data_IF_591669338502
#
_entry.id   IF_591669338502
#
_cell.length_a   1.000
_cell.length_b   1.000
_cell.length_c   1.000
_cell.angle_alpha   90.00
_cell.angle_beta   90.00
_cell.angle_gamma   90.00
#
_symmetry.space_group_name_H-M   'P 1'
#
loop_
_entity.id
_entity.type
_entity.pdbx_description
1 polymer ?
#
# COMPACT_ATOMS: atom_id res chain seq x y z
N UNK A 1 34.50 -19.21 44.96
CA UNK A 1 34.11 -20.85 45.27
C UNK A 1 32.79 -20.92 44.43
N UNK A 2 32.93 -21.85 43.29
CA UNK A 2 34.00 -22.82 43.15
C UNK A 2 33.73 -24.37 43.08
N UNK A 3 33.62 -25.22 42.22
CA UNK A 3 34.48 -25.62 41.24
C UNK A 3 33.05 -26.17 39.64
N UNK A 4 33.75 -26.08 38.80
CA UNK A 4 34.64 -26.15 37.72
C UNK A 4 34.70 -27.51 37.03
N UNK A 5 35.14 -28.21 36.19
CA UNK A 5 35.66 -28.77 35.42
C UNK A 5 34.64 -30.33 34.56
N UNK A 6 35.09 -30.83 33.85
CA UNK A 6 35.79 -31.32 32.77
C UNK A 6 35.16 -32.41 31.10
N UNK A 7 35.66 -32.09 30.74
CA UNK A 7 35.83 -33.59 29.21
C UNK A 7 34.43 -33.52 28.37
N UNK A 8 34.58 -34.25 27.35
CA UNK A 8 35.32 -34.59 26.51
C UNK A 8 34.73 -34.63 24.98
N UNK A 9 35.82 -34.35 23.76
CA UNK A 9 35.43 -34.80 22.41
C UNK A 9 36.77 -35.28 22.82
N UNK A 10 36.95 -36.42 21.12
CA UNK A 10 36.92 -35.44 19.43
C UNK A 10 36.10 -37.15 18.62
N UNK A 11 36.85 -36.98 17.60
CA UNK A 11 37.13 -37.90 16.39
C UNK A 11 35.77 -38.43 15.42
N UNK A 12 36.09 -38.80 14.57
CA UNK A 12 37.43 -38.41 13.37
C UNK A 12 36.48 -39.53 11.78
N UNK A 13 36.87 -39.65 10.74
CA UNK A 13 37.52 -38.62 9.33
C UNK A 13 37.59 -38.43 8.03
N UNK A 14 37.73 -37.73 7.07
CA UNK A 14 37.78 -37.89 5.48
C UNK A 14 36.38 -37.86 4.95
N UNK A 15 36.71 -38.04 3.94
CA UNK A 15 37.46 -37.92 2.75
C UNK A 15 36.74 -38.05 0.62
N UNK A 16 37.44 -37.83 0.09
CA UNK A 16 38.06 -37.15 -0.35
C UNK A 16 37.88 -37.23 -1.91
N UNK A 17 38.90 -36.39 -3.18
CA UNK A 17 38.92 -36.57 -4.78
C UNK A 17 37.64 -36.79 -5.43
N UNK A 18 37.47 -36.60 -6.79
CA UNK A 18 38.35 -35.73 -7.89
C UNK A 18 37.49 -36.22 -9.66
N UNK A 19 38.19 -35.43 -10.07
CA UNK A 19 38.59 -35.42 -11.91
C UNK A 19 37.27 -35.45 -13.00
N UNK A 20 37.12 -35.12 -13.94
CA UNK A 20 36.51 -34.99 -15.15
C UNK A 20 36.12 -36.04 -16.25
N UNK A 21 35.15 -35.63 -16.63
CA UNK A 21 34.98 -36.21 -18.13
C UNK A 21 34.21 -35.78 -18.96
N UNK A 22 34.41 -36.03 -20.21
CA UNK A 22 33.83 -35.06 -21.10
C UNK A 22 33.19 -35.37 -22.13
N UNK A 23 32.30 -35.02 -22.95
CA UNK A 23 31.11 -34.73 -24.39
C UNK A 23 30.90 -35.86 -25.10
N UNK A 24 29.92 -35.25 -26.02
CA UNK A 24 28.67 -35.79 -27.05
C UNK A 24 27.48 -37.23 -26.78
N UNK A 25 26.71 -36.36 -27.19
CA UNK A 25 26.06 -36.49 -28.34
C UNK A 25 25.37 -35.28 -28.84
N UNK A 26 25.08 -35.09 -29.55
CA UNK A 26 23.36 -34.69 -30.21
C UNK A 26 22.94 -35.44 -31.23
N UNK A 27 21.19 -34.95 -30.99
CA UNK A 27 20.18 -36.24 -32.26
C UNK A 27 18.97 -35.66 -32.00
N UNK A 28 18.57 -35.07 -32.40
CA UNK A 28 16.83 -34.65 -31.82
C UNK A 28 16.40 -33.08 -31.57
N UNK A 29 16.16 -32.71 -33.43
CA UNK A 29 15.08 -31.91 -33.16
C UNK A 29 13.73 -32.55 -33.49
N UNK A 30 12.93 -32.15 -31.90
CA UNK A 30 11.48 -32.77 -31.90
C UNK A 30 10.29 -31.56 -32.57
N UNK A 31 9.43 -32.36 -33.65
CA UNK A 31 8.71 -31.30 -34.42
C UNK A 31 7.47 -31.03 -34.47
N UNK A 32 6.75 -31.22 -32.80
CA UNK A 32 5.62 -30.71 -32.23
C UNK A 32 5.34 -30.21 -30.90
N UNK A 33 5.45 -28.81 -31.00
CA UNK A 33 4.61 -28.32 -29.99
C UNK A 33 4.37 -26.63 -30.40
N UNK A 34 3.02 -26.64 -30.30
CA UNK A 34 2.70 -25.92 -30.68
C UNK A 34 2.64 -24.73 -29.61
N UNK A 35 3.20 -23.38 -29.47
CA UNK A 35 3.16 -22.07 -28.64
C UNK A 35 2.28 -22.07 -27.99
N UNK A 36 1.50 -22.51 -26.65
CA UNK A 36 0.85 -21.84 -25.82
C UNK A 36 0.90 -20.53 -25.81
N UNK A 37 -0.47 -19.55 -25.93
CA UNK A 37 -0.18 -18.13 -26.14
C UNK A 37 0.72 -17.61 -24.85
N UNK A 38 2.04 -17.35 -25.03
CA UNK A 38 2.81 -17.34 -23.68
C UNK A 38 2.35 -15.54 -23.05
N UNK A 39 1.50 -15.90 -22.25
CA UNK A 39 0.66 -15.45 -21.22
C UNK A 39 1.69 -14.28 -20.15
N UNK A 40 2.60 -13.60 -20.96
CA UNK A 40 3.19 -12.58 -20.20
C UNK A 40 2.57 -11.75 -20.02
N UNK A 41 2.43 -11.35 -18.69
CA UNK A 41 1.66 -10.38 -18.34
C UNK A 41 2.32 -8.78 -19.22
N UNK A 42 1.30 -8.10 -19.71
CA UNK A 42 1.80 -7.27 -20.53
C UNK A 42 2.29 -5.98 -19.53
N UNK A 43 3.83 -6.01 -19.60
CA UNK A 43 4.97 -4.81 -19.50
C UNK A 43 4.73 -3.17 -20.20
N UNK A 44 3.49 -2.73 -19.90
CA UNK A 44 3.44 -1.63 -20.51
C UNK A 44 4.79 -0.94 -19.85
N UNK A 45 4.75 0.12 -21.01
CA UNK A 45 6.25 0.98 -19.93
C UNK A 45 6.12 2.05 -19.32
N UNK A 46 5.07 1.46 -18.41
CA UNK A 46 5.30 2.18 -16.89
C UNK A 46 6.73 2.90 -16.45
N UNK A 47 7.20 4.14 -16.50
CA UNK A 47 8.59 4.51 -16.09
C UNK A 47 8.56 4.77 -14.92
N UNK A 48 8.77 3.55 -14.01
CA UNK A 48 8.81 3.12 -12.73
C UNK A 48 8.03 4.09 -11.96
N UNK A 49 6.92 2.95 -11.81
CA UNK A 49 5.74 3.61 -10.55
C UNK A 49 6.22 3.52 -9.20
N UNK A 50 6.28 4.51 -8.51
CA UNK A 50 6.60 4.88 -7.44
C UNK A 50 5.81 4.94 -5.73
N UNK A 51 4.70 5.26 -6.25
CA UNK A 51 3.53 4.96 -5.58
C UNK A 51 2.00 4.69 -5.83
N UNK A 52 1.08 4.53 -5.67
CA UNK A 52 -0.11 4.96 -5.70
C UNK A 52 -1.18 4.83 -5.02
N UNK A 53 -2.30 5.53 -5.32
CA UNK A 53 -3.73 5.61 -4.33
C UNK A 53 -4.75 4.98 -4.99
N UNK A 54 -5.28 4.70 -4.34
CA UNK A 54 -6.41 4.23 -4.98
C UNK A 54 -7.72 4.86 -4.32
N UNK A 55 -9.15 5.19 -4.76
CA UNK A 55 -10.05 5.86 -4.18
C UNK A 55 -11.33 5.88 -5.11
N UNK A 56 -12.70 6.00 -4.13
CA UNK A 56 -13.59 5.37 -4.44
C UNK A 56 -14.66 6.01 -3.97
N UNK A 57 -16.00 6.20 -4.66
CA UNK A 57 -17.08 7.30 -4.03
C UNK A 57 -17.79 6.16 -3.19
N UNK A 58 -18.00 6.69 -2.00
CA UNK A 58 -18.95 6.05 -1.21
C UNK A 58 -19.86 6.52 -0.22
N UNK A 59 -21.10 5.65 0.45
CA UNK A 59 -22.05 6.13 0.76
C UNK A 59 -22.15 5.35 2.25
N UNK A 60 -21.25 5.15 2.82
CA UNK A 60 -21.58 4.49 4.07
C UNK A 60 -21.94 5.23 5.26
N UNK A 61 -22.78 5.01 5.76
CA UNK A 61 -23.64 5.51 6.37
C UNK A 61 -23.13 5.74 7.54
N UNK A 62 -22.43 5.10 8.39
CA UNK A 62 -21.51 5.60 9.54
C UNK A 62 -20.46 6.28 9.34
N UNK A 63 -19.78 6.52 8.60
CA UNK A 63 -18.85 7.97 7.36
C UNK A 63 -20.01 9.39 7.70
N UNK A 64 -21.36 8.91 7.04
CA UNK A 64 -22.29 10.12 6.27
C UNK A 64 -22.69 10.84 7.82
N UNK A 65 -22.58 10.23 9.04
CA UNK A 65 -23.33 10.55 10.03
C UNK A 65 -22.14 11.70 10.88
N UNK A 66 -20.74 11.70 10.12
CA UNK A 66 -19.74 12.73 10.40
C UNK A 66 -20.16 13.62 9.54
N UNK A 67 -20.57 13.80 8.52
CA UNK A 67 -20.65 14.95 7.95
C UNK A 67 -21.90 15.08 6.84
N UNK A 68 -22.45 16.42 7.26
CA UNK A 68 -23.76 17.02 7.05
C UNK A 68 -24.02 17.68 5.61
N UNK A 69 -24.81 17.25 4.92
CA UNK A 69 -25.42 18.48 3.88
C UNK A 69 -24.69 17.40 2.54
N UNK A 70 -24.62 16.26 2.63
CA UNK A 70 -24.31 15.39 1.53
C UNK A 70 -24.57 13.97 2.18
N UNK A 71 -24.95 13.37 0.41
CA UNK A 71 -25.07 11.48 0.26
C UNK A 71 -24.23 10.65 0.21
N UNK A 72 -23.01 11.68 -0.51
CA UNK A 72 -21.75 10.55 -0.86
C UNK A 72 -20.41 11.47 -0.49
N UNK A 73 -19.24 10.73 -0.21
CA UNK A 73 -17.69 11.36 -0.52
C UNK A 73 -16.85 10.56 -1.44
N UNK A 74 -15.55 11.25 -1.31
CA UNK A 74 -14.56 10.19 -1.84
C UNK A 74 -13.66 9.97 -1.25
N UNK A 75 -13.75 7.99 -0.99
CA UNK A 75 -13.38 7.60 -0.03
C UNK A 75 -11.81 7.42 -0.33
N UNK A 76 -10.67 7.74 0.51
CA UNK A 76 -9.38 7.03 -0.12
C UNK A 76 -9.02 6.04 0.55
N UNK A 77 -9.27 4.50 -0.39
CA UNK A 77 -9.45 3.22 0.21
C UNK A 77 -7.72 2.98 0.42
N UNK A 78 -7.14 3.08 -0.29
CA UNK A 78 -5.74 2.89 -0.32
C UNK A 78 -4.50 3.98 -0.82
N UNK A 79 -3.19 3.90 -0.07
CA UNK A 79 -2.59 4.79 -0.79
C UNK A 79 -0.72 3.95 0.04
N UNK A 80 0.02 4.23 -0.54
CA UNK A 80 1.02 3.26 -1.28
C UNK A 80 2.31 4.49 -1.80
N UNK A 81 4.02 3.87 -0.93
CA UNK A 81 4.99 5.04 -2.07
C UNK A 81 5.97 3.86 -1.55
N UNK A 82 6.99 3.13 -2.46
CA UNK A 82 8.01 2.62 -2.28
C UNK A 82 9.46 3.35 -1.03
N UNK A 83 9.78 2.69 -0.06
CA UNK A 83 10.55 2.94 1.02
C UNK A 83 10.86 3.89 0.65
N UNK A 84 12.60 4.01 -0.42
CA UNK A 84 12.92 4.93 -1.23
C UNK A 84 12.95 6.30 -1.52
N UNK A 85 11.43 6.06 -1.93
CA UNK A 85 10.22 7.15 -2.30
C UNK A 85 9.59 7.80 -1.00
N UNK A 86 9.50 7.14 0.26
CA UNK A 86 8.75 8.08 1.46
C UNK A 86 9.42 8.99 1.40
N UNK A 87 9.01 10.32 2.58
CA UNK A 87 9.29 11.42 3.14
C UNK A 87 9.30 12.63 1.62
N UNK A 88 10.28 12.26 0.55
CA UNK A 88 10.13 13.17 -0.58
C UNK A 88 8.60 13.50 -0.91
N UNK A 89 7.71 13.65 -0.33
CA UNK A 89 6.43 14.72 -0.61
C UNK A 89 5.46 13.57 -1.34
N UNK A 90 6.25 12.46 -2.06
CA UNK A 90 5.06 11.80 -3.07
C UNK A 90 3.74 11.25 -2.43
N UNK A 91 3.31 10.74 -1.13
CA UNK A 91 2.08 10.80 -0.90
C UNK A 91 1.38 12.13 -0.70
N UNK A 92 1.82 13.47 -1.06
CA UNK A 92 1.26 13.93 -0.16
C UNK A 92 0.99 14.86 -1.72
N UNK A 93 1.80 14.66 -2.85
CA UNK A 93 1.52 14.67 -4.40
C UNK A 93 0.23 13.94 -4.86
N UNK A 94 -0.19 12.26 -4.43
CA UNK A 94 -0.85 11.24 -4.48
C UNK A 94 -2.12 12.03 -3.74
N UNK A 95 -2.45 12.64 -2.56
CA UNK A 95 -3.54 13.03 -1.87
C UNK A 95 -4.03 14.41 -2.62
N UNK A 96 -3.28 15.39 -3.02
CA UNK A 96 -3.46 16.45 -3.98
C UNK A 96 -3.77 15.82 -4.97
N UNK A 97 -4.13 14.52 -6.02
CA UNK A 97 -4.65 14.46 -7.02
C UNK A 97 -5.67 14.03 -6.90
N UNK A 98 -6.06 12.85 -5.81
CA UNK A 98 -7.60 12.64 -4.66
C UNK A 98 -8.21 13.62 -4.69
N UNK A 99 -7.77 14.90 -4.50
CA UNK A 99 -7.74 16.23 -3.95
C UNK A 99 -8.68 17.10 -5.25
N UNK A 100 -8.12 16.98 -6.36
CA UNK A 100 -8.19 17.78 -7.72
C UNK A 100 -9.53 16.83 -8.21
N UNK A 101 -9.32 15.32 -8.22
CA UNK A 101 -10.50 14.41 -8.97
C UNK A 101 -11.68 14.83 -8.38
N UNK A 102 -11.78 14.42 -6.88
CA UNK A 102 -13.32 14.68 -5.84
C UNK A 102 -13.51 16.43 -6.03
N UNK A 103 -12.73 17.46 -6.52
CA UNK A 103 -13.22 18.86 -6.91
C UNK A 103 -14.14 18.56 -8.50
N UNK A 104 -13.24 17.89 -9.02
CA UNK A 104 -14.20 17.48 -10.08
C UNK A 104 -14.93 17.09 -10.32
N UNK A 105 -15.39 16.06 -9.70
CA UNK A 105 -16.54 15.49 -9.30
C UNK A 105 -17.29 15.77 -8.08
N UNK A 106 -17.28 17.08 -7.77
CA UNK A 106 -17.85 17.96 -6.76
C UNK A 106 -18.27 17.27 -5.61
N UNK A 107 -17.51 16.03 -5.14
CA UNK A 107 -17.64 15.78 -3.97
C UNK A 107 -17.04 17.12 -2.85
N UNK A 108 -17.57 17.44 -1.64
CA UNK A 108 -17.15 18.54 -0.66
C UNK A 108 -16.33 17.79 0.27
N UNK A 109 -16.54 16.47 0.65
CA UNK A 109 -15.95 15.61 1.21
C UNK A 109 -14.81 14.44 0.28
N UNK A 110 -13.90 14.01 1.51
CA UNK A 110 -12.76 13.26 1.18
C UNK A 110 -12.59 12.49 2.62
N UNK A 111 -12.78 11.27 2.65
CA UNK A 111 -12.53 10.29 3.54
C UNK A 111 -11.60 9.20 3.57
N UNK A 112 -11.19 8.94 4.74
CA UNK A 112 -10.03 7.81 4.85
C UNK A 112 -10.03 7.04 6.36
N UNK A 113 -9.92 6.04 6.41
CA UNK A 113 -9.43 5.07 7.80
C UNK A 113 -7.97 4.57 7.98
N UNK A 114 -7.26 5.28 9.02
CA UNK A 114 -6.00 5.09 9.21
C UNK A 114 -5.85 4.37 10.36
N UNK A 115 -4.80 3.39 10.29
CA UNK A 115 -4.47 2.80 11.59
C UNK A 115 -3.89 3.85 12.56
N UNK A 116 -4.14 3.42 14.13
CA UNK A 116 -4.29 4.66 14.91
C UNK A 116 -2.56 4.63 15.51
N UNK A 117 -1.92 3.00 15.16
CA UNK A 117 -0.44 3.69 15.41
C UNK A 117 0.33 3.84 14.06
N UNK A 118 -0.52 4.10 12.99
CA UNK A 118 0.79 4.50 12.25
C UNK A 118 0.57 5.80 12.02
N UNK A 119 1.45 6.30 12.90
CA UNK A 119 2.07 7.46 12.92
C UNK A 119 2.45 8.49 11.62
N UNK A 120 2.95 7.57 10.94
CA UNK A 120 3.64 8.12 9.00
C UNK A 120 2.74 8.35 8.33
N UNK A 121 1.68 7.22 8.12
CA UNK A 121 0.21 7.76 7.24
C UNK A 121 -0.58 8.97 8.43
N UNK A 122 -0.78 8.81 9.25
CA UNK A 122 -1.85 9.75 10.28
C UNK A 122 -0.85 11.17 10.74
N UNK A 123 -0.35 11.29 10.60
CA UNK A 123 1.04 12.63 10.09
C UNK A 123 1.17 13.04 8.36
N UNK A 124 0.58 11.97 7.67
CA UNK A 124 0.65 12.40 6.37
C UNK A 124 -0.70 12.85 6.12
N UNK A 125 -1.41 12.27 6.71
CA UNK A 125 -3.24 13.43 6.30
C UNK A 125 -3.55 14.27 6.92
N UNK A 126 -3.28 14.32 8.37
CA UNK A 126 -3.33 15.53 9.46
C UNK A 126 -2.47 16.86 8.82
N UNK A 127 -1.27 16.75 7.65
CA UNK A 127 -0.75 17.56 6.81
C UNK A 127 -1.49 17.73 5.34
N UNK A 128 -2.00 17.14 5.41
CA UNK A 128 -3.28 17.64 4.61
C UNK A 128 -4.35 18.16 4.30
N UNK A 129 -4.70 17.98 5.80
CA UNK A 129 -6.11 18.49 6.02
C UNK A 129 -6.94 17.56 6.71
N UNK A 130 -6.97 16.59 6.71
CA UNK A 130 -7.62 15.49 7.29
C UNK A 130 -7.77 15.72 8.75
N UNK A 131 -8.57 15.39 9.19
CA UNK A 131 -9.14 15.83 10.87
C UNK A 131 -9.67 14.54 11.92
N UNK A 132 -9.10 13.66 12.47
CA UNK A 132 -9.88 12.81 13.12
C UNK A 132 -10.95 12.96 14.00
N UNK A 133 -12.17 12.08 13.46
CA UNK A 133 -13.57 12.29 13.53
C UNK A 133 -14.21 11.18 14.47
N UNK A 134 -13.61 9.82 14.09
CA UNK A 134 -13.64 8.90 14.90
C UNK A 134 -13.10 7.84 15.23
N UNK A 135 -12.76 6.80 16.15
CA UNK A 135 -11.80 5.76 16.63
C UNK A 135 -12.76 4.67 16.81
N UNK A 136 -11.89 3.76 16.50
CA UNK A 136 -12.57 2.33 16.46
C UNK A 136 -12.62 2.05 18.55
N UNK A 137 -13.34 1.56 18.98
CA UNK A 137 -13.92 1.33 20.23
C UNK A 137 -12.43 0.46 20.87
N UNK A 138 -12.32 0.98 22.71
CA UNK A 138 -10.72 0.25 22.56
C UNK A 138 -11.02 -1.45 22.65
N UNK A 139 -12.10 -1.68 23.58
CA UNK A 139 -12.09 -3.46 22.82
C UNK A 139 -11.53 -3.82 21.43
N UNK A 140 -11.75 -3.32 20.56
CA UNK A 140 -10.95 -3.60 19.20
C UNK A 140 -10.00 -4.71 19.67
N UNK A 141 -9.02 -3.92 20.25
CA UNK A 141 -7.68 -4.77 20.63
C UNK A 141 -7.60 -6.32 21.07
N UNK A 142 -8.78 -6.34 22.45
CA UNK A 142 -9.07 -7.44 22.58
C UNK A 142 -9.13 -8.71 22.11
N UNK A 143 -10.12 -8.09 20.68
CA UNK A 143 -10.20 -9.52 19.62
C UNK A 143 -8.94 -9.44 18.67
N UNK A 144 -8.06 -8.99 18.92
CA UNK A 144 -6.21 -9.32 18.02
C UNK A 144 -6.63 -8.17 16.92
N UNK A 145 -7.84 -6.57 16.82
CA UNK A 145 -7.68 -6.22 15.81
C UNK A 145 -6.45 -4.47 16.07
N UNK A 146 -6.02 -4.43 15.10
CA UNK A 146 -5.46 -3.14 15.33
C UNK A 146 -6.44 -2.14 14.63
N UNK A 147 -6.49 -1.01 15.85
CA UNK A 147 -7.47 -0.03 16.08
C UNK A 147 -7.04 1.19 14.84
N UNK A 148 -8.17 1.37 14.02
CA UNK A 148 -8.59 2.49 13.22
C UNK A 148 -9.05 3.88 13.40
N UNK A 149 -8.78 4.60 12.87
CA UNK A 149 -9.53 6.32 13.02
C UNK A 149 -9.94 6.68 12.01
N UNK A 150 -11.18 7.63 11.74
CA UNK A 150 -11.77 7.80 10.82
C UNK A 150 -11.39 9.13 10.49
N UNK A 151 -10.40 9.59 9.51
CA UNK A 151 -10.33 10.81 9.36
C UNK A 151 -10.92 11.09 8.50
N UNK A 152 -11.42 13.07 7.94
CA UNK A 152 -12.05 13.17 7.14
C UNK A 152 -11.84 14.87 6.72
N UNK A 153 -11.79 15.30 5.73
CA UNK A 153 -10.89 16.36 5.11
C UNK A 153 -12.32 17.03 4.24
N UNK A 154 -12.60 18.53 4.45
CA UNK A 154 -13.56 18.95 3.69
C UNK A 154 -12.91 19.56 2.57
N UNK A 155 -14.16 19.64 1.44
CA UNK A 155 -12.81 20.89 0.22
C UNK A 155 -14.07 21.90 0.25
N UNK A 156 -13.02 22.95 -0.49
CA UNK A 156 -13.65 23.66 -1.01
C UNK A 156 -14.67 23.38 -1.79
N UNK A 157 -15.65 24.32 -1.61
CA UNK A 157 -16.68 24.23 -2.56
C UNK A 157 -16.63 25.24 -3.69
N UNK A 158 -16.40 24.38 -4.95
CA UNK A 158 -16.01 25.35 -6.74
C UNK A 158 -17.33 25.90 -6.47
N UNK A 159 -17.94 27.27 -6.04
CA UNK A 159 -18.97 28.14 -6.13
C UNK A 159 -18.67 28.34 -7.74
N UNK A 160 -19.06 28.45 -8.55
CA UNK A 160 -18.87 28.56 -9.89
C UNK A 160 -19.49 29.91 -10.10
N UNK A 161 -19.24 31.13 -9.75
CA UNK A 161 -19.57 32.29 -10.29
C UNK A 161 -19.74 32.03 -12.02
N UNK A 162 -21.14 32.11 -12.63
CA UNK A 162 -21.16 31.99 -14.15
C UNK A 162 -21.15 33.19 -14.33
N UNK A 163 -19.91 34.16 -14.19
CA UNK A 163 -19.90 35.53 -15.07
C UNK A 163 -19.97 34.69 -16.80
N UNK A 164 -21.28 35.32 -17.40
CA UNK A 164 -21.81 35.51 -18.36
C UNK A 164 -20.92 36.67 -19.14
N UNK A 165 -19.68 36.79 -19.71
CA UNK A 165 -19.34 37.64 -20.11
C UNK A 165 -19.18 37.22 -22.07
#
# INVERSE_FOLDING_TARGET
>A
MGAAAAGDEPSTAGGDRSGDAVERRVSGVDLTKDPEPDTQPSQAPFEKIVGVVDCTVQDEADVLKQIKGVDEYLYVSGIAVLPSFRRRKVGTALLKACETLALQWRHRFMALRAYEDDDGARGLYSKAGYRVVSRDPDWVTWVGRRRRVLMIKELPTHDNEMELQ
#
